data_IF_889493431064
#
_entry.id   IF_889493431064
#
_cell.length_a   1.000
_cell.length_b   1.000
_cell.length_c   1.000
_cell.angle_alpha   90.00
_cell.angle_beta   90.00
_cell.angle_gamma   90.00
#
_symmetry.space_group_name_H-M   'P 1'
#
loop_
_entity.id
_entity.type
_entity.pdbx_description
1 polymer ?
#
# COMPACT_ATOMS: atom_id res chain seq x y z
N UNK A 1 6.27 -16.88 -31.04
CA UNK A 1 7.23 -15.60 -30.70
C UNK A 1 6.57 -15.06 -29.46
N UNK A 2 6.47 -15.85 -28.24
CA UNK A 2 6.03 -15.24 -26.79
C UNK A 2 6.28 -14.13 -26.87
N UNK A 3 5.41 -13.34 -26.15
CA UNK A 3 5.36 -11.82 -25.27
C UNK A 3 6.83 -11.58 -24.59
N UNK A 4 7.00 -13.45 -23.91
CA UNK A 4 8.29 -12.80 -23.03
C UNK A 4 9.54 -12.11 -23.86
N UNK A 5 9.53 -12.41 -25.37
CA UNK A 5 10.51 -12.53 -25.89
C UNK A 5 10.63 -11.34 -26.54
N UNK A 6 9.54 -10.59 -26.67
CA UNK A 6 9.72 -9.03 -27.16
C UNK A 6 10.01 -7.99 -25.77
N UNK A 7 9.70 -8.32 -24.90
CA UNK A 7 9.78 -7.73 -23.50
C UNK A 7 11.45 -7.42 -23.04
N UNK A 8 12.00 -8.53 -23.37
CA UNK A 8 13.42 -8.70 -22.99
C UNK A 8 14.12 -8.24 -23.90
N UNK A 9 13.81 -7.38 -25.07
CA UNK A 9 14.17 -6.61 -26.21
C UNK A 9 14.12 -5.16 -25.98
N UNK A 10 13.43 -4.89 -25.35
CA UNK A 10 12.79 -3.41 -25.24
C UNK A 10 13.59 -3.10 -23.24
N UNK A 11 14.77 -3.34 -23.14
CA UNK A 11 15.23 -3.28 -21.34
C UNK A 11 14.46 -1.72 -20.79
N UNK A 12 13.48 -1.63 -21.00
CA UNK A 12 13.02 -0.43 -20.43
C UNK A 12 12.45 -1.02 -19.18
N UNK A 13 13.15 -0.29 -17.95
CA UNK A 13 12.24 -0.63 -16.74
C UNK A 13 11.02 -0.36 -16.43
N UNK A 14 10.78 -0.66 -15.62
CA UNK A 14 9.29 -0.17 -15.00
C UNK A 14 9.62 0.82 -14.42
N UNK A 15 10.97 1.71 -13.89
CA UNK A 15 11.08 2.41 -13.76
C UNK A 15 11.09 3.16 -14.74
N UNK A 16 11.64 3.41 -16.37
CA UNK A 16 10.91 4.30 -17.36
C UNK A 16 10.10 4.22 -17.74
N UNK A 17 9.16 3.37 -17.51
CA UNK A 17 7.60 3.42 -18.00
C UNK A 17 7.08 4.10 -17.40
N UNK A 18 7.26 3.89 -15.75
CA UNK A 18 5.99 3.85 -15.09
C UNK A 18 6.17 5.20 -14.55
N UNK A 19 7.93 5.57 -13.80
CA UNK A 19 8.28 6.60 -13.56
C UNK A 19 9.12 7.35 -14.38
N UNK A 20 9.43 7.92 -14.92
CA UNK A 20 9.96 8.82 -16.36
C UNK A 20 11.35 9.15 -15.76
N UNK A 21 12.04 7.79 -14.94
CA UNK A 21 13.29 8.09 -14.64
C UNK A 21 13.48 9.12 -13.59
N UNK A 22 12.45 9.11 -12.64
CA UNK A 22 11.64 10.21 -11.45
C UNK A 22 11.79 9.01 -10.70
N UNK A 23 12.85 8.47 -9.30
CA UNK A 23 12.23 7.39 -8.36
C UNK A 23 10.84 8.19 -7.34
N UNK A 24 10.12 7.33 -7.40
CA UNK A 24 8.66 7.77 -6.28
C UNK A 24 9.31 8.07 -4.50
N UNK A 25 8.81 9.02 -4.39
CA UNK A 25 9.17 9.30 -2.80
C UNK A 25 8.72 8.50 -2.14
N UNK A 26 6.96 8.15 -2.17
CA UNK A 26 6.12 7.23 -1.70
C UNK A 26 4.90 6.52 -2.66
N UNK A 27 4.87 5.49 -2.73
CA UNK A 27 3.94 4.41 -3.46
C UNK A 27 2.47 3.87 -2.55
N UNK A 28 2.14 3.63 -2.45
CA UNK A 28 0.70 3.46 -2.63
C UNK A 28 0.41 1.95 -2.92
N UNK A 29 0.45 1.27 -1.74
CA UNK A 29 0.20 0.05 -2.90
C UNK A 29 -0.62 -1.11 -1.81
N UNK A 30 -1.21 -1.99 -2.27
CA UNK A 30 -1.97 -3.56 -1.91
C UNK A 30 -0.97 -3.70 -1.25
N UNK A 31 -1.31 -4.63 0.20
CA UNK A 31 -0.45 -5.29 1.45
C UNK A 31 0.24 -6.61 0.59
N UNK A 32 0.60 -6.67 -0.43
CA UNK A 32 1.36 -8.14 -1.34
C UNK A 32 2.89 -7.79 -1.06
N UNK A 33 2.95 -8.83 -0.25
CA UNK A 33 4.51 -9.45 -0.23
C UNK A 33 5.17 -9.29 -0.98
N UNK A 34 4.75 -9.81 -2.28
CA UNK A 34 6.08 -9.97 -3.44
C UNK A 34 6.09 -8.48 -3.79
N UNK A 35 4.57 -7.06 -3.96
CA UNK A 35 4.94 -6.51 -4.44
C UNK A 35 5.80 -5.31 -3.33
N UNK A 36 5.96 -5.54 -2.20
CA UNK A 36 6.62 -4.62 -1.14
C UNK A 36 8.29 -5.39 -1.53
N UNK A 37 8.10 -6.03 -1.31
CA UNK A 37 9.63 -6.90 -1.63
C UNK A 37 9.99 -6.57 -3.21
N UNK A 38 9.66 -6.49 -4.43
CA UNK A 38 10.00 -5.72 -5.39
C UNK A 38 10.33 -4.01 -5.37
N UNK A 39 9.61 -3.65 -4.47
CA UNK A 39 9.80 -2.20 -4.21
C UNK A 39 11.29 -1.67 -4.06
N UNK A 40 10.89 -2.71 -2.59
CA UNK A 40 12.39 -2.28 -1.54
C UNK A 40 13.80 -2.41 -2.31
N UNK A 41 13.67 -3.78 -3.48
CA UNK A 41 15.22 -3.92 -4.68
C UNK A 41 14.71 -2.95 -5.90
N UNK A 42 14.21 -2.67 -5.96
CA UNK A 42 13.91 -1.64 -7.48
C UNK A 42 13.87 0.12 -7.08
N UNK A 43 13.74 0.36 -5.94
CA UNK A 43 13.61 1.64 -4.73
C UNK A 43 13.59 1.64 -3.75
N UNK A 44 14.64 1.39 -3.14
CA UNK A 44 14.75 0.91 -1.29
C UNK A 44 14.93 2.47 -0.85
N UNK A 45 14.39 3.49 -1.87
CA UNK A 45 14.67 4.91 -0.96
C UNK A 45 12.56 5.48 -1.03
N UNK A 46 12.47 4.31 -1.65
CA UNK A 46 10.41 4.91 -1.59
C UNK A 46 9.86 4.24 -0.77
N UNK A 47 9.31 5.63 0.43
CA UNK A 47 8.03 4.68 1.49
C UNK A 47 7.38 4.20 0.40
N UNK A 48 6.90 2.75 1.01
CA UNK A 48 5.87 2.17 0.67
C UNK A 48 4.44 2.10 2.07
N UNK A 49 3.50 2.80 1.13
CA UNK A 49 2.14 2.50 2.08
C UNK A 49 1.66 2.06 2.01
N UNK A 50 0.42 1.06 2.74
CA UNK A 50 -0.81 0.43 2.35
C UNK A 50 -1.86 1.05 2.21
N UNK A 51 -2.69 1.13 0.91
CA UNK A 51 -3.81 1.91 0.19
C UNK A 51 -4.80 1.76 1.96
N UNK A 52 -5.02 2.77 1.77
CA UNK A 52 -6.05 2.72 3.36
C UNK A 52 -7.51 2.32 2.79
N UNK A 53 -7.91 2.25 1.70
CA UNK A 53 -9.20 1.70 1.54
C UNK A 53 -9.32 0.16 1.29
N UNK A 54 -7.95 -0.52 1.22
CA UNK A 54 -7.96 -1.36 1.30
C UNK A 54 -7.66 -2.42 2.22
N UNK A 55 -7.43 -1.52 3.70
CA UNK A 55 -7.47 -1.90 4.91
C UNK A 55 -8.62 -1.69 5.57
N UNK A 56 -9.43 -0.58 5.21
CA UNK A 56 -11.43 -0.22 5.41
C UNK A 56 -12.10 -1.56 4.96
N UNK A 57 -11.90 -1.96 3.36
CA UNK A 57 -12.54 -3.13 2.76
C UNK A 57 -12.53 -4.52 3.69
N UNK A 58 -10.90 -4.72 4.23
CA UNK A 58 -10.65 -5.59 4.95
C UNK A 58 -11.32 -6.07 6.67
N UNK A 59 -11.11 -4.37 7.00
CA UNK A 59 -12.06 -4.44 8.10
C UNK A 59 -13.62 -4.19 8.13
N UNK A 60 -13.98 -4.32 7.20
CA UNK A 60 -15.35 -4.34 6.93
C UNK A 60 -15.83 -5.53 6.83
N UNK A 61 -14.93 -6.78 5.65
CA UNK A 61 -15.40 -8.10 5.26
C UNK A 61 -14.76 -8.85 6.78
N UNK A 62 -14.05 -8.76 7.42
CA UNK A 62 -13.70 -9.77 8.34
C UNK A 62 -13.38 -9.25 9.80
N UNK A 63 -13.44 -8.20 10.12
CA UNK A 63 -14.13 -7.54 11.65
C UNK A 63 -15.48 -7.28 11.77
N UNK A 64 -16.13 -7.07 10.70
CA UNK A 64 -17.97 -6.50 11.10
C UNK A 64 -18.41 -7.32 11.71
N UNK A 65 -18.01 -9.10 11.33
CA UNK A 65 -18.62 -10.16 11.96
C UNK A 65 -18.40 -10.70 13.89
N UNK A 66 -17.33 -9.90 13.79
CA UNK A 66 -17.19 -10.11 15.84
C UNK A 66 -17.51 -9.00 16.49
N UNK A 67 -18.79 -8.08 15.95
CA UNK A 67 -19.71 -7.32 16.41
C UNK A 67 -20.87 -7.73 16.72
N UNK A 68 -21.62 -8.09 17.47
CA UNK A 68 -22.84 -7.70 17.95
C UNK A 68 -23.98 -6.67 17.70
N UNK A 69 -22.87 -5.45 17.95
CA UNK A 69 -23.94 -4.23 17.94
C UNK A 69 -23.31 -3.37 17.02
N UNK A 70 -23.98 -3.04 15.72
CA UNK A 70 -23.74 -1.66 14.99
C UNK A 70 -23.31 -0.66 15.20
N UNK A 71 -23.47 0.04 16.53
CA UNK A 71 -23.34 0.90 17.39
C UNK A 71 -22.08 0.67 17.97
N UNK A 72 -21.27 -0.44 18.42
CA UNK A 72 -19.59 -0.76 18.60
C UNK A 72 -19.12 -0.66 17.41
N UNK A 73 -19.60 -1.52 16.26
CA UNK A 73 -18.32 -1.59 15.44
C UNK A 73 -18.90 -0.07 14.55
N UNK A 74 -19.43 0.92 14.44
CA UNK A 74 -19.24 2.37 13.84
C UNK A 74 -17.99 2.94 15.02
N UNK A 75 -18.37 2.88 16.13
CA UNK A 75 -16.91 3.79 17.68
C UNK A 75 -16.18 2.79 17.43
N UNK A 76 -16.20 1.74 16.76
CA UNK A 76 -14.32 1.33 16.23
C UNK A 76 -13.81 1.62 15.31
N UNK A 77 -14.79 1.60 14.31
CA UNK A 77 -14.64 2.42 13.10
C UNK A 77 -14.25 3.95 13.05
N UNK A 78 -15.02 4.69 14.20
CA UNK A 78 -14.71 5.91 14.63
C UNK A 78 -12.96 6.17 14.55
N UNK A 79 -12.93 5.17 15.93
CA UNK A 79 -11.09 5.07 16.51
C UNK A 79 -10.40 4.62 15.36
N UNK A 80 -10.69 3.79 14.40
CA UNK A 80 -9.41 3.36 13.20
C UNK A 80 -9.71 4.65 12.52
N UNK A 81 -10.65 5.03 12.01
CA UNK A 81 -10.34 6.23 11.19
C UNK A 81 -9.47 7.13 11.77
N UNK A 82 -9.45 8.02 12.88
CA UNK A 82 -8.43 8.96 13.77
C UNK A 82 -7.36 8.36 13.93
N UNK A 83 -7.04 7.07 14.09
CA UNK A 83 -5.89 6.30 13.90
C UNK A 83 -4.82 6.52 12.95
N UNK A 84 -5.60 6.17 11.59
CA UNK A 84 -4.98 6.54 10.46
C UNK A 84 -4.59 8.02 9.78
N UNK A 85 -5.23 8.77 10.71
CA UNK A 85 -4.75 9.80 10.46
C UNK A 85 -3.83 10.94 11.20
N UNK A 86 -3.87 9.87 12.93
CA UNK A 86 -2.95 10.27 13.79
C UNK A 86 -1.65 10.38 12.88
N UNK A 87 -0.82 11.45 13.51
CA UNK A 87 0.75 11.37 13.23
C UNK A 87 1.24 10.70 14.14
N UNK A 88 2.20 9.56 13.38
CA UNK A 88 3.14 8.73 13.93
C UNK A 88 4.30 9.16 14.24
N UNK A 89 4.81 10.12 14.07
CA UNK A 89 6.62 10.93 13.98
C UNK A 89 6.48 10.96 15.98
N UNK A 90 7.67 10.02 16.11
CA UNK A 90 8.28 10.11 17.40
C UNK A 90 8.79 11.79 16.90
N UNK A 91 8.32 12.37 17.78
CA UNK A 91 9.04 13.97 19.06
C UNK A 91 10.74 13.43 18.71
N UNK A 92 11.37 13.76 17.73
CA UNK A 92 12.82 13.43 17.83
C UNK A 92 13.22 14.98 18.91
N UNK A 93 12.65 14.68 20.54
CA UNK A 93 13.72 15.72 21.63
C UNK A 93 14.79 14.79 22.02
#
# INVERSE_FOLDING_TARGET
MTLEHTLSKLNISIETIVFQDVSPSVVITDADKALMKALAEVFPRTFNQIFRWHIQQNIMKHCRQMFDSMLHFENFMSAVKQLAVSNTEKDDV
#
